data_IF_168601840770
#
_entry.id   IF_168601840770
#
_cell.length_a   1.000
_cell.length_b   1.000
_cell.length_c   1.000
_cell.angle_alpha   90.00
_cell.angle_beta   90.00
_cell.angle_gamma   90.00
#
_symmetry.space_group_name_H-M   'P 1'
#
loop_
_entity.id
_entity.type
_entity.pdbx_description
1 polymer ?
#
# COMPACT_ATOMS: atom_id res chain seq x y z
N UNK A 1 37.36 19.96 -2.49
CA UNK A 1 36.70 21.29 -3.07
C UNK A 1 37.20 21.97 -4.01
N UNK A 2 37.06 22.52 -5.41
CA UNK A 2 37.31 22.65 -6.85
C UNK A 2 38.45 23.71 -6.24
N UNK A 3 40.15 23.66 -7.04
CA UNK A 3 40.77 24.87 -6.63
C UNK A 3 40.06 26.00 -7.74
N UNK A 4 40.96 27.32 -7.47
CA UNK A 4 40.16 28.46 -8.20
C UNK A 4 40.35 28.12 -9.69
N UNK A 5 41.53 27.41 -10.30
CA UNK A 5 41.35 26.68 -11.96
C UNK A 5 40.17 25.95 -11.99
N UNK A 6 40.10 24.95 -11.18
CA UNK A 6 38.93 24.26 -11.26
C UNK A 6 37.65 24.77 -11.52
N UNK A 7 37.18 25.46 -10.79
CA UNK A 7 36.39 26.74 -10.59
C UNK A 7 35.77 27.66 -11.80
N UNK A 8 36.90 27.90 -12.27
CA UNK A 8 36.89 28.38 -13.81
C UNK A 8 36.62 27.90 -14.98
N UNK A 9 37.11 26.89 -14.85
CA UNK A 9 36.52 25.66 -15.94
C UNK A 9 35.16 25.22 -15.58
N UNK A 10 34.93 25.00 -14.57
CA UNK A 10 33.29 24.66 -13.98
C UNK A 10 32.67 25.43 -14.89
N UNK A 11 32.82 26.89 -14.50
CA UNK A 11 31.81 28.03 -14.58
C UNK A 11 31.65 28.13 -16.20
N UNK A 12 33.01 27.78 -16.91
CA UNK A 12 32.91 27.86 -18.26
C UNK A 12 32.08 27.36 -18.90
N UNK A 13 32.11 25.79 -18.48
CA UNK A 13 31.40 24.95 -18.64
C UNK A 13 29.92 25.18 -18.70
N UNK A 14 29.37 25.16 -18.01
CA UNK A 14 27.86 25.91 -17.33
C UNK A 14 27.81 26.66 -18.08
N UNK A 15 28.21 27.93 -18.34
CA UNK A 15 27.95 29.24 -19.11
C UNK A 15 27.95 29.20 -20.59
N UNK A 16 28.94 28.16 -21.09
CA UNK A 16 28.49 27.72 -22.52
C UNK A 16 27.61 26.94 -22.72
N UNK A 17 27.59 25.92 -21.98
CA UNK A 17 25.98 24.79 -21.95
C UNK A 17 24.34 25.82 -22.45
N UNK A 18 25.00 26.32 -20.97
CA UNK A 18 23.45 27.50 -21.31
C UNK A 18 23.24 28.37 -22.40
N UNK A 19 24.01 28.47 -22.92
CA UNK A 19 23.90 29.36 -24.22
C UNK A 19 23.77 28.87 -25.38
N UNK A 20 24.79 27.58 -25.93
CA UNK A 20 24.59 27.39 -27.00
C UNK A 20 24.16 26.02 -26.91
N UNK A 21 23.72 25.17 -25.76
CA UNK A 21 22.96 24.29 -25.82
C UNK A 21 23.45 22.70 -25.84
N UNK A 22 24.88 22.80 -25.83
CA UNK A 22 25.72 21.60 -25.97
C UNK A 22 26.83 21.75 -24.65
N UNK A 23 28.07 20.86 -25.12
CA UNK A 23 29.14 21.14 -23.92
C UNK A 23 30.63 21.52 -25.02
N UNK A 24 30.97 22.64 -24.11
CA UNK A 24 31.97 22.55 -25.10
C UNK A 24 33.22 21.89 -25.08
N UNK A 25 34.03 21.62 -26.08
CA UNK A 25 34.72 20.76 -26.16
C UNK A 25 36.32 21.07 -25.55
N UNK A 26 37.16 20.45 -25.65
CA UNK A 26 38.59 21.06 -25.11
C UNK A 26 39.45 21.56 -25.65
N UNK A 27 39.39 21.97 -26.74
CA UNK A 27 39.88 23.32 -27.44
C UNK A 27 39.25 24.56 -27.41
N UNK A 28 37.90 24.46 -27.38
CA UNK A 28 37.24 25.56 -26.40
C UNK A 28 37.53 26.27 -25.47
N UNK A 29 37.46 25.31 -24.36
CA UNK A 29 38.39 25.44 -22.67
C UNK A 29 39.36 26.15 -22.79
N UNK A 30 40.50 25.22 -23.84
CA UNK A 30 41.85 25.68 -23.74
C UNK A 30 41.79 27.49 -24.25
N UNK A 31 41.27 27.78 -25.41
CA UNK A 31 41.12 28.78 -26.07
C UNK A 31 40.46 30.12 -25.06
N UNK A 32 39.14 29.81 -24.38
CA UNK A 32 38.95 30.63 -23.73
C UNK A 32 39.86 30.39 -21.89
N UNK A 33 40.54 30.02 -21.77
CA UNK A 33 41.40 29.66 -20.64
C UNK A 33 42.41 30.18 -20.40
N UNK A 34 43.02 30.37 -21.88
CA UNK A 34 44.08 31.30 -22.32
C UNK A 34 45.13 29.74 -22.07
N UNK A 35 45.13 28.29 -22.30
CA UNK A 35 46.12 27.93 -21.46
C UNK A 35 46.96 26.93 -22.92
N UNK A 36 47.84 26.91 -22.13
CA UNK A 36 49.33 26.29 -23.12
C UNK A 36 49.34 25.14 -24.26
N UNK A 37 48.81 23.78 -23.28
CA UNK A 37 47.97 22.27 -23.25
C UNK A 37 46.98 21.57 -23.06
N UNK A 38 45.91 20.85 -24.16
CA UNK A 38 44.92 20.35 -23.71
C UNK A 38 45.42 19.39 -23.12
N UNK A 39 46.61 18.87 -23.17
CA UNK A 39 46.96 17.80 -21.36
C UNK A 39 46.08 18.50 -20.28
N UNK A 40 46.98 20.11 -19.92
CA UNK A 40 46.68 20.81 -19.08
C UNK A 40 44.75 20.48 -19.00
N UNK A 41 44.23 20.29 -19.76
CA UNK A 41 42.65 20.45 -19.48
C UNK A 41 42.68 19.01 -19.23
N UNK A 42 42.60 17.60 -19.82
CA UNK A 42 42.58 16.83 -19.07
C UNK A 42 42.75 16.31 -18.36
N UNK A 43 43.84 16.99 -17.62
CA UNK A 43 44.52 16.71 -16.23
C UNK A 43 43.15 17.38 -15.07
N UNK A 44 42.31 18.49 -15.25
CA UNK A 44 41.90 19.14 -14.48
C UNK A 44 40.43 18.93 -14.63
N UNK A 45 39.69 18.23 -15.89
CA UNK A 45 38.90 17.41 -16.19
C UNK A 45 38.69 15.95 -15.45
N UNK A 46 39.75 15.17 -15.46
CA UNK A 46 39.92 14.12 -15.06
C UNK A 46 39.46 14.30 -13.48
N UNK A 47 40.28 15.03 -13.00
CA UNK A 47 40.17 15.80 -11.49
C UNK A 47 39.05 16.48 -10.92
N UNK A 48 38.51 16.90 -11.78
CA UNK A 48 36.43 16.96 -11.71
C UNK A 48 35.77 15.85 -12.13
N UNK A 49 36.18 14.90 -12.70
CA UNK A 49 35.19 13.91 -12.49
C UNK A 49 35.95 12.81 -11.23
N UNK A 50 36.64 12.76 -11.38
CA UNK A 50 37.10 12.06 -10.27
C UNK A 50 36.60 12.30 -8.58
N UNK A 51 36.47 13.80 -9.02
CA UNK A 51 36.02 14.70 -7.30
C UNK A 51 34.34 14.76 -7.70
N UNK A 52 33.52 14.05 -8.59
CA UNK A 52 32.51 14.41 -8.60
C UNK A 52 31.18 14.91 -9.32
N UNK A 53 32.66 16.49 -9.91
CA UNK A 53 32.10 17.60 -10.40
C UNK A 53 31.63 17.66 -11.54
N UNK A 54 31.99 16.37 -12.40
CA UNK A 54 32.01 16.48 -13.96
C UNK A 54 31.56 15.13 -13.95
N UNK A 55 30.44 14.87 -14.93
CA UNK A 55 30.66 13.47 -16.00
C UNK A 55 31.31 13.69 -17.29
N UNK A 56 31.79 12.60 -18.07
CA UNK A 56 31.93 12.81 -19.15
C UNK A 56 32.32 10.91 -20.06
N UNK A 57 31.46 11.09 -20.58
CA UNK A 57 31.37 9.31 -21.29
C UNK A 57 32.44 9.64 -22.44
N UNK A 58 32.95 8.59 -22.30
CA UNK A 58 34.74 7.56 -23.26
C UNK A 58 34.74 7.81 -24.36
N UNK A 59 33.63 8.18 -25.08
CA UNK A 59 33.46 7.95 -26.39
C UNK A 59 32.06 8.96 -27.32
N UNK A 60 32.05 10.60 -26.61
CA UNK A 60 32.43 11.35 -27.35
C UNK A 60 33.05 12.97 -26.98
N UNK A 61 33.70 13.68 -28.04
CA UNK A 61 33.78 15.38 -27.68
C UNK A 61 33.56 16.15 -27.24
N UNK A 62 32.21 15.91 -27.25
CA UNK A 62 30.66 16.92 -26.27
C UNK A 62 30.24 16.15 -25.15
N UNK A 63 30.51 15.09 -24.70
CA UNK A 63 29.69 14.43 -23.25
C UNK A 63 29.63 15.12 -22.14
N UNK A 64 30.19 16.56 -21.44
CA UNK A 64 30.92 17.25 -20.48
C UNK A 64 29.58 17.32 -19.65
N UNK A 65 28.91 17.16 -18.94
CA UNK A 65 27.50 17.16 -18.21
C UNK A 65 28.21 18.00 -16.69
N UNK A 66 28.18 19.36 -16.36
CA UNK A 66 28.13 19.51 -14.79
C UNK A 66 27.15 18.95 -14.18
N UNK A 67 27.58 18.44 -12.70
CA UNK A 67 26.87 18.63 -11.75
C UNK A 67 26.67 20.01 -10.61
N UNK A 68 25.31 20.57 -11.27
CA UNK A 68 25.01 21.61 -9.88
C UNK A 68 24.72 20.77 -9.11
N UNK A 69 25.44 21.35 -8.16
CA UNK A 69 25.59 20.75 -6.38
C UNK A 69 24.31 21.82 -5.89
N UNK A 70 23.15 21.21 -6.34
CA UNK A 70 22.28 22.70 -5.68
C UNK A 70 22.07 21.94 -4.25
N UNK A 71 22.08 23.19 -3.53
CA UNK A 71 21.74 23.27 -1.91
C UNK A 71 20.62 22.76 -1.70
N UNK A 72 20.99 21.34 -1.11
CA UNK A 72 19.24 20.86 -1.15
C UNK A 72 18.39 21.58 0.39
N UNK A 73 16.97 21.83 0.83
CA UNK A 73 16.94 22.30 1.54
C UNK A 73 15.72 21.31 2.24
N UNK A 74 15.78 20.99 3.89
CA UNK A 74 14.71 20.25 3.78
C UNK A 74 13.67 20.86 4.15
N UNK A 75 12.34 19.97 3.80
CA UNK A 75 10.99 20.78 4.23
C UNK A 75 10.35 19.87 4.79
N UNK A 76 9.48 20.03 5.82
CA UNK A 76 8.65 19.18 6.47
C UNK A 76 7.81 18.58 6.04
N UNK A 77 7.42 16.92 5.85
CA UNK A 77 6.06 16.44 5.32
C UNK A 77 5.19 16.40 6.46
N UNK A 78 4.35 17.07 6.34
CA UNK A 78 3.05 17.54 7.32
C UNK A 78 1.96 15.98 6.95
N UNK A 79 2.27 15.09 6.43
CA UNK A 79 1.26 14.29 6.14
C UNK A 79 0.55 13.87 4.79
N UNK A 80 -0.81 13.47 4.36
CA UNK A 80 -1.43 13.03 3.53
C UNK A 80 -2.70 13.84 3.03
N UNK A 81 -3.20 14.26 2.04
CA UNK A 81 -4.04 14.86 1.71
C UNK A 81 -5.20 14.36 1.20
N UNK A 82 -6.22 13.55 1.51
CA UNK A 82 -7.45 12.87 0.65
C UNK A 82 -8.70 13.13 1.40
N UNK A 83 -9.85 13.43 0.92
CA UNK A 83 -11.28 13.94 1.15
C UNK A 83 -11.35 13.50 2.57
N UNK A 84 -11.85 13.62 3.40
CA UNK A 84 -12.57 13.86 4.68
C UNK A 84 -12.18 13.31 6.07
N UNK A 85 -10.72 13.28 6.07
CA UNK A 85 -9.82 13.64 7.16
C UNK A 85 -8.86 14.22 7.89
N UNK A 86 -8.82 14.93 8.91
CA UNK A 86 -8.15 15.71 9.87
C UNK A 86 -6.71 15.73 9.62
N UNK A 87 -6.51 16.54 9.34
CA UNK A 87 -4.94 16.76 9.35
C UNK A 87 -4.35 16.46 10.88
N UNK A 88 -4.61 15.83 11.48
CA UNK A 88 -3.57 15.25 12.74
C UNK A 88 -2.35 14.91 12.87
N UNK A 89 -1.24 15.29 13.45
CA UNK A 89 -0.02 15.22 13.31
C UNK A 89 0.90 13.94 13.85
N UNK A 90 0.89 13.01 13.18
CA UNK A 90 2.06 12.25 13.31
C UNK A 90 3.39 12.73 13.57
N UNK A 91 3.94 12.35 14.68
CA UNK A 91 5.27 13.18 15.13
C UNK A 91 6.50 12.37 14.87
N UNK A 92 6.19 12.24 13.73
CA UNK A 92 7.46 11.92 12.96
C UNK A 92 8.25 12.78 11.73
N UNK A 93 9.79 13.43 11.86
CA UNK A 93 9.56 14.49 11.29
C UNK A 93 10.23 14.15 9.98
N UNK A 94 9.45 13.04 9.23
CA UNK A 94 9.48 13.12 8.03
C UNK A 94 10.05 14.15 7.05
N UNK A 95 10.51 14.52 6.17
CA UNK A 95 11.30 15.49 5.96
C UNK A 95 11.52 15.36 4.20
N UNK A 96 11.48 16.26 3.22
CA UNK A 96 11.58 15.77 1.55
C UNK A 96 12.50 17.07 1.36
N UNK A 97 13.79 16.95 0.95
CA UNK A 97 14.77 17.66 0.23
C UNK A 97 14.43 17.74 -1.15
N UNK A 98 14.22 19.59 -1.39
CA UNK A 98 14.03 19.89 -2.69
C UNK A 98 15.19 21.08 -2.56
N UNK A 99 15.27 21.24 -3.71
CA UNK A 99 16.63 21.86 -4.62
C UNK A 99 16.22 23.86 -3.68
N UNK A 100 16.77 24.46 -3.30
CA UNK A 100 16.74 26.03 -2.91
C UNK A 100 16.19 26.91 -3.59
N UNK A 101 16.02 26.79 -5.27
CA UNK A 101 15.44 27.16 -5.91
C UNK A 101 14.10 26.94 -6.12
N UNK A 102 13.85 26.31 -5.70
CA UNK A 102 12.29 25.64 -5.74
C UNK A 102 11.47 26.61 -4.30
N UNK A 103 12.19 27.17 -3.60
CA UNK A 103 12.08 28.25 -1.90
C UNK A 103 12.47 29.51 -2.50
N UNK A 104 11.00 29.89 -2.58
CA UNK A 104 10.96 31.61 -2.29
C UNK A 104 11.91 32.34 -1.30
N UNK A 105 12.42 33.43 -1.53
CA UNK A 105 13.23 34.13 -0.24
C UNK A 105 11.67 34.70 0.16
N UNK A 106 11.92 34.14 2.09
CA UNK A 106 10.95 35.04 2.91
C UNK A 106 9.61 33.59 2.72
N UNK A 107 9.36 33.39 3.71
CA UNK A 107 7.79 32.27 4.03
C UNK A 107 8.04 31.32 5.02
N UNK A 108 7.22 30.34 5.44
CA UNK A 108 7.44 29.06 5.88
C UNK A 108 6.38 28.00 4.78
N UNK A 109 7.39 26.88 4.00
CA UNK A 109 7.27 25.96 3.76
C UNK A 109 6.43 24.46 4.10
N UNK A 110 5.80 23.66 3.59
CA UNK A 110 5.40 22.37 4.12
C UNK A 110 5.10 21.64 2.69
N UNK A 111 5.59 20.41 3.07
CA UNK A 111 5.05 19.32 1.94
C UNK A 111 3.63 18.31 2.53
N UNK A 112 3.12 17.94 1.40
CA UNK A 112 1.59 17.21 1.59
C UNK A 112 1.87 15.92 0.74
N UNK A 113 1.49 14.91 0.41
CA UNK A 113 1.42 13.79 -0.43
C UNK A 113 -0.16 13.87 -0.70
N UNK A 114 -0.79 13.92 -1.58
CA UNK A 114 -1.64 13.80 -2.50
C UNK A 114 -1.99 12.54 -1.95
N UNK A 115 -3.34 11.94 -1.88
CA UNK A 115 -4.02 10.83 -2.13
C UNK A 115 -5.73 11.39 -2.70
N UNK A 116 -6.02 10.51 -3.99
CA UNK A 116 -7.16 10.66 -4.89
C UNK A 116 -6.85 11.52 -6.16
N UNK A 117 -7.47 11.35 -6.84
CA UNK A 117 -7.57 11.85 -8.20
C UNK A 117 -8.57 13.25 -8.77
N UNK A 118 -8.38 14.01 -7.86
CA UNK A 118 -9.12 15.17 -7.66
C UNK A 118 -9.10 16.15 -8.23
N UNK A 119 -7.43 16.10 -8.58
CA UNK A 119 -6.77 16.72 -9.54
C UNK A 119 -6.52 16.91 -10.35
N UNK A 120 -6.46 15.74 -11.01
CA UNK A 120 -5.69 15.09 -12.69
C UNK A 120 -5.58 15.87 -13.59
N UNK A 121 -6.69 16.81 -13.87
CA UNK A 121 -6.42 17.82 -15.14
C UNK A 121 -5.59 18.73 -14.51
N UNK A 122 -5.27 18.86 -13.67
CA UNK A 122 -4.36 20.01 -13.32
C UNK A 122 -2.83 19.40 -13.08
N UNK A 123 -2.96 18.50 -13.78
CA UNK A 123 -1.62 16.93 -13.90
C UNK A 123 -1.16 17.15 -12.22
N UNK A 124 -1.98 16.81 -11.13
CA UNK A 124 -1.28 16.37 -9.45
C UNK A 124 -2.20 15.09 -9.22
N UNK A 125 -1.46 14.11 -9.35
CA UNK A 125 -1.90 12.64 -9.76
C UNK A 125 -1.86 11.74 -8.00
N UNK A 126 -2.57 10.83 -7.54
CA UNK A 126 -2.43 10.31 -6.46
C UNK A 126 -1.03 9.73 -6.32
N UNK A 127 0.00 10.10 -4.73
CA UNK A 127 0.99 9.75 -4.52
C UNK A 127 1.83 10.94 -4.67
N UNK A 128 1.82 12.24 -5.92
CA UNK A 128 2.37 13.46 -5.94
C UNK A 128 2.74 14.10 -4.40
N UNK A 129 3.75 14.97 -4.68
CA UNK A 129 4.38 15.32 -3.35
C UNK A 129 3.95 16.99 -3.86
N UNK A 130 2.91 17.73 -3.18
CA UNK A 130 2.91 19.34 -3.13
C UNK A 130 3.47 20.33 -2.48
N UNK A 131 4.44 21.30 -3.10
CA UNK A 131 4.73 22.14 -1.88
C UNK A 131 3.65 23.08 -1.78
N UNK A 132 3.69 23.33 -0.48
CA UNK A 132 2.49 24.60 -0.20
C UNK A 132 3.76 25.70 0.64
N UNK A 133 3.13 26.87 0.28
CA UNK A 133 3.16 27.80 1.10
C UNK A 133 2.69 28.45 2.27
N UNK A 134 2.79 28.34 3.58
CA UNK A 134 2.25 28.56 4.66
C UNK A 134 1.33 29.94 3.88
N UNK A 135 -0.08 30.28 4.28
CA UNK A 135 -0.55 31.17 4.05
C UNK A 135 -2.62 31.49 4.33
N UNK A 136 -2.90 32.54 5.06
CA UNK A 136 -3.99 32.67 5.16
C UNK A 136 -5.14 32.91 4.30
N UNK A 137 -4.69 33.54 3.04
CA UNK A 137 -5.36 34.39 1.88
C UNK A 137 -5.10 33.67 0.54
N UNK A 138 -6.18 33.44 -0.19
CA UNK A 138 -6.04 32.75 -1.69
C UNK A 138 -6.72 33.96 -2.45
N UNK A 139 -6.06 34.20 -3.77
CA UNK A 139 -7.23 34.74 -4.60
C UNK A 139 -7.48 33.75 -5.66
N UNK A 140 -8.66 34.07 -6.46
CA UNK A 140 -9.17 33.11 -7.53
C UNK A 140 -8.77 32.77 -8.31
N UNK A 141 -9.07 31.12 -8.40
CA UNK A 141 -7.79 30.35 -9.34
C UNK A 141 -6.71 29.74 -8.83
N UNK A 142 -6.39 29.96 -7.85
CA UNK A 142 -5.47 29.29 -7.36
C UNK A 142 -6.13 28.50 -6.64
N UNK A 143 -4.78 27.40 -6.30
CA UNK A 143 -4.70 25.82 -5.82
C UNK A 143 -4.46 26.07 -4.23
N UNK A 144 -5.01 25.75 -3.70
CA UNK A 144 -5.00 26.34 -1.96
C UNK A 144 -5.31 24.61 -1.18
N UNK A 145 -4.24 24.60 -0.18
CA UNK A 145 -4.87 23.23 0.62
C UNK A 145 -5.63 24.64 1.98
N UNK A 146 -7.35 23.82 2.00
CA UNK A 146 -8.02 24.16 2.60
C UNK A 146 -8.28 23.48 3.27
N UNK A 147 -8.53 23.71 4.63
CA UNK A 147 -9.13 23.07 5.99
C UNK A 147 -10.52 23.60 6.05
N UNK A 148 -11.58 22.67 6.20
CA UNK A 148 -13.00 22.81 6.28
C UNK A 148 -13.09 22.20 7.87
N UNK A 149 -14.80 22.58 8.69
CA UNK A 149 -14.85 22.51 9.74
C UNK A 149 -13.44 21.70 10.67
N UNK A 150 -12.81 22.33 10.60
CA UNK A 150 -11.17 22.04 11.35
C UNK A 150 -10.62 20.60 11.46
N UNK A 151 -11.53 19.79 10.12
CA UNK A 151 -11.10 18.15 10.66
C UNK A 151 -11.15 17.96 9.14
N UNK A 152 -11.40 18.33 7.96
CA UNK A 152 -11.18 18.01 6.83
C UNK A 152 -10.53 18.85 5.81
N UNK A 153 -8.93 18.12 5.23
CA UNK A 153 -8.32 18.72 4.35
C UNK A 153 -8.68 18.45 3.55
N UNK A 154 -8.15 19.49 1.95
CA UNK A 154 -9.14 19.62 0.73
C UNK A 154 -7.99 20.44 -0.31
N UNK A 155 -7.51 19.71 -1.16
CA UNK A 155 -6.72 20.48 -2.04
C UNK A 155 -7.77 20.71 -4.00
N UNK A 156 -7.89 22.04 -3.54
CA UNK A 156 -8.44 22.55 -4.54
C UNK A 156 -8.34 23.49 -5.18
N UNK A 157 -8.91 24.05 -6.27
CA UNK A 157 -8.55 25.44 -6.82
C UNK A 157 -10.04 26.43 -6.23
N UNK A 158 -9.24 27.70 -5.65
CA UNK A 158 -10.38 28.52 -4.60
C UNK A 158 -10.98 29.37 -5.35
N UNK A 159 -12.30 29.71 -5.24
CA UNK A 159 -13.03 30.52 -5.72
C UNK A 159 -13.84 31.71 -5.02
N UNK A 160 -13.72 32.73 -4.66
CA UNK A 160 -14.49 33.44 -3.85
C UNK A 160 -15.24 34.26 -4.45
N UNK A 161 -16.76 34.29 -4.25
CA UNK A 161 -17.95 34.77 -4.89
C UNK A 161 -18.45 35.75 -3.71
N UNK A 162 -19.46 36.13 -4.12
CA UNK A 162 -20.05 37.44 -3.20
C UNK A 162 -20.74 36.47 -1.97
N UNK A 163 -21.33 35.18 -2.39
CA UNK A 163 -21.83 34.85 -0.87
C UNK A 163 -21.47 33.41 -0.71
N UNK A 164 -20.05 32.96 -1.05
CA UNK A 164 -19.88 31.94 -1.55
C UNK A 164 -18.56 31.40 -1.28
N UNK A 165 -17.47 30.11 -1.16
CA UNK A 165 -16.60 30.02 -0.94
C UNK A 165 -16.99 28.41 -1.97
N UNK A 166 -16.70 28.64 -3.36
CA UNK A 166 -16.36 27.83 -3.86
C UNK A 166 -14.99 26.37 -4.40
N UNK A 167 -14.88 25.23 -3.70
CA UNK A 167 -13.31 25.12 -3.90
C UNK A 167 -13.75 23.72 -5.33
N UNK A 168 -13.29 24.09 -6.28
CA UNK A 168 -13.26 23.88 -7.47
C UNK A 168 -12.05 22.44 -7.67
N UNK A 169 -13.06 20.93 -8.00
CA UNK A 169 -11.86 19.79 -8.64
C UNK A 169 -11.62 19.97 -9.66
N UNK A 170 -10.32 19.86 -10.09
CA UNK A 170 -9.75 19.22 -11.72
C UNK A 170 -9.82 18.20 -11.88
N UNK A 171 -11.18 17.38 -11.93
CA UNK A 171 -11.60 16.39 -12.70
C UNK A 171 -13.05 16.47 -12.37
N UNK A 172 -13.54 15.95 -13.71
CA UNK A 172 -14.49 16.07 -14.25
C UNK A 172 -15.79 15.14 -13.51
N UNK A 173 -15.51 13.58 -12.55
CA UNK A 173 -16.18 13.10 -12.06
C UNK A 173 -16.13 13.52 -10.65
N UNK A 174 -15.84 14.83 -10.01
CA UNK A 174 -16.27 15.57 -9.12
C UNK A 174 -16.73 16.73 -8.81
N UNK A 175 -18.06 16.45 -7.80
CA UNK A 175 -18.45 17.70 -8.25
C UNK A 175 -17.92 19.36 -7.11
N UNK A 176 -17.97 20.41 -7.60
CA UNK A 176 -17.78 21.37 -6.61
C UNK A 176 -18.08 21.63 -5.13
N UNK A 177 -17.18 21.83 -4.23
CA UNK A 177 -17.88 22.01 -2.69
C UNK A 177 -17.40 23.07 -2.82
N UNK A 178 -18.94 23.76 -2.25
CA UNK A 178 -19.52 24.83 -2.34
C UNK A 178 -20.28 25.35 -0.90
N UNK A 179 -19.49 26.40 0.08
CA UNK A 179 -19.70 26.61 0.98
C UNK A 179 -20.58 27.88 1.45
N UNK A 180 -21.48 27.94 1.87
CA UNK A 180 -21.85 29.44 1.88
C UNK A 180 -21.75 30.20 2.99
N UNK A 181 -21.65 31.53 3.34
CA UNK A 181 -21.33 32.25 4.40
C UNK A 181 -22.03 31.99 5.27
N UNK A 182 -21.56 31.58 6.73
CA UNK A 182 -21.95 30.90 7.87
C UNK A 182 -22.35 29.67 7.87
N UNK A 183 -22.09 28.94 6.92
CA UNK A 183 -22.81 27.27 6.64
C UNK A 183 -21.21 26.56 6.88
N UNK A 184 -20.35 26.51 6.90
CA UNK A 184 -19.29 25.94 7.62
C UNK A 184 -17.65 26.45 7.66
N UNK A 185 -16.82 26.21 8.69
CA UNK A 185 -15.81 26.97 8.84
C UNK A 185 -14.09 26.63 7.73
N UNK A 186 -14.44 27.96 7.31
CA UNK A 186 -13.15 27.05 5.90
C UNK A 186 -11.99 28.18 6.16
N UNK A 187 -11.05 27.44 6.33
CA UNK A 187 -8.97 27.92 6.85
C UNK A 187 -8.22 27.28 5.65
N UNK A 188 -7.85 28.50 4.71
CA UNK A 188 -6.79 28.54 3.99
C UNK A 188 -5.63 28.42 4.74
N UNK A 189 -5.01 27.03 4.53
CA UNK A 189 -3.38 26.56 5.44
C UNK A 189 -2.55 27.16 4.29
N UNK A 190 -2.48 27.07 3.15
CA UNK A 190 -1.64 27.32 2.09
C UNK A 190 -1.84 27.00 0.71
N UNK A 191 -0.80 28.02 -0.29
CA UNK A 191 -0.87 28.31 -1.74
C UNK A 191 0.04 26.74 -1.98
N UNK A 192 -0.55 25.65 -2.80
CA UNK A 192 0.46 24.90 -3.96
C UNK A 192 0.95 25.39 -4.91
N UNK A 193 2.85 25.95 -4.82
CA UNK A 193 3.92 27.03 -5.14
C UNK A 193 4.53 25.31 -5.92
N UNK A 194 4.43 24.18 -5.77
CA UNK A 194 4.72 23.32 -6.88
C UNK A 194 4.81 21.95 -6.39
N UNK A 195 5.18 21.04 -8.04
CA UNK A 195 4.27 19.63 -7.49
C UNK A 195 5.24 18.37 -7.68
N UNK A 196 5.70 18.12 -6.69
CA UNK A 196 7.25 17.35 -6.73
C UNK A 196 6.07 16.30 -7.33
N UNK A 197 6.40 15.87 -8.45
CA UNK A 197 5.94 14.56 -8.77
C UNK A 197 6.50 13.58 -8.44
N UNK A 198 5.92 12.60 -7.84
CA UNK A 198 6.12 11.13 -7.69
C UNK A 198 6.97 10.57 -8.89
N UNK A 199 8.22 10.84 -8.83
CA UNK A 199 9.27 10.27 -10.06
C UNK A 199 8.64 8.37 -9.83
N UNK A 200 7.67 8.45 -10.49
CA UNK A 200 7.82 7.15 -11.39
C UNK A 200 8.03 8.19 -12.72
N UNK A 201 8.91 8.35 -12.59
CA UNK A 201 9.53 8.34 -13.95
C UNK A 201 8.94 6.90 -14.60
N UNK A 202 8.76 7.25 -16.26
CA UNK A 202 8.82 5.75 -16.67
C UNK A 202 10.50 5.20 -16.40
N UNK A 203 10.67 4.17 -15.84
CA UNK A 203 11.67 3.63 -14.87
C UNK A 203 11.87 2.76 -16.55
N UNK A 204 13.03 3.16 -17.37
CA UNK A 204 13.33 2.11 -18.09
C UNK A 204 13.54 1.01 -16.96
N UNK A 205 12.24 -0.30 -17.03
CA UNK A 205 12.50 -1.10 -16.37
C UNK A 205 14.23 -1.28 -15.92
N UNK A 206 14.35 -1.56 -14.63
CA UNK A 206 15.08 -2.22 -14.05
C UNK A 206 16.10 -3.10 -14.75
N UNK A 207 17.04 -3.41 -15.31
CA UNK A 207 17.75 -4.69 -15.11
C UNK A 207 17.26 -5.97 -14.60
N UNK A 208 16.75 -5.40 -13.26
CA UNK A 208 15.78 -6.85 -12.98
C UNK A 208 14.47 -6.40 -13.32
N UNK A 209 13.39 -5.55 -13.12
CA UNK A 209 12.54 -5.00 -13.89
C UNK A 209 12.22 -5.85 -15.30
N UNK A 210 13.37 -5.45 -15.92
CA UNK A 210 13.31 -6.37 -17.12
C UNK A 210 13.43 -7.82 -17.72
N UNK A 211 14.39 -8.27 -16.64
CA UNK A 211 14.48 -9.72 -16.26
C UNK A 211 12.59 -10.39 -15.45
N UNK A 212 12.34 -9.37 -14.84
CA UNK A 212 11.24 -10.11 -14.13
C UNK A 212 9.52 -9.75 -15.36
N UNK A 213 9.98 -9.24 -16.18
CA UNK A 213 9.16 -9.11 -17.36
C UNK A 213 9.41 -10.39 -18.75
N UNK A 214 10.58 -10.75 -18.33
CA UNK A 214 11.59 -12.25 -19.13
C UNK A 214 11.28 -13.21 -18.52
N UNK A 215 10.72 -12.85 -17.14
CA UNK A 215 10.45 -14.05 -16.60
C UNK A 215 8.88 -14.89 -17.10
N UNK A 216 9.01 -16.35 -17.46
CA UNK A 216 7.98 -16.98 -18.39
C UNK A 216 7.11 -17.30 -16.80
N UNK A 217 5.68 -16.92 -17.75
CA UNK A 217 4.52 -16.70 -16.40
C UNK A 217 4.59 -18.49 -16.57
N UNK A 218 3.50 -19.31 -15.69
CA UNK A 218 2.80 -20.44 -15.76
C UNK A 218 1.76 -20.66 -16.56
N UNK A 219 2.36 -21.65 -17.62
CA UNK A 219 1.84 -21.80 -19.22
C UNK A 219 0.95 -22.77 -18.55
N UNK A 220 0.60 -23.27 -16.96
CA UNK A 220 0.08 -24.12 -16.04
C UNK A 220 0.48 -23.99 -14.73
N UNK A 221 -0.60 -23.65 -14.15
CA UNK A 221 -1.03 -23.48 -12.45
C UNK A 221 -0.54 -24.68 -12.19
N UNK A 222 0.57 -24.85 -11.25
CA UNK A 222 1.10 -25.37 -10.59
C UNK A 222 0.07 -26.12 -9.40
N UNK A 223 -1.37 -26.32 -9.83
CA UNK A 223 -2.23 -26.87 -8.92
C UNK A 223 -1.74 -28.33 -7.76
N UNK A 224 -2.16 -28.51 -6.74
CA UNK A 224 -1.91 -28.97 -5.17
C UNK A 224 -0.08 -28.99 -5.34
N UNK A 225 0.45 -27.85 -5.38
CA UNK A 225 1.72 -27.59 -5.31
C UNK A 225 2.03 -27.21 -4.44
N UNK A 226 3.60 -27.03 -3.15
CA UNK A 226 4.47 -26.07 -2.42
C UNK A 226 4.91 -25.26 -3.01
N UNK A 227 5.26 -24.37 -3.28
CA UNK A 227 6.57 -23.73 -3.73
C UNK A 227 7.70 -23.30 -2.63
N UNK A 228 8.72 -23.29 -2.81
CA UNK A 228 9.23 -22.78 -2.19
C UNK A 228 9.92 -21.00 -3.12
N UNK A 229 9.66 -20.08 -2.33
CA UNK A 229 9.81 -18.68 -2.72
C UNK A 229 9.44 -17.64 -2.24
N UNK A 230 9.82 -16.59 -2.96
CA UNK A 230 9.21 -15.51 -2.33
C UNK A 230 7.77 -15.51 -2.53
N UNK A 231 6.31 -14.96 -2.19
CA UNK A 231 5.70 -14.70 -1.84
C UNK A 231 4.82 -13.77 -3.43
N UNK A 232 5.44 -12.51 -3.58
CA UNK A 232 5.56 -11.96 -4.98
C UNK A 232 6.36 -12.74 -6.14
N UNK A 233 7.17 -13.13 -6.11
CA UNK A 233 8.48 -13.60 -7.34
C UNK A 233 7.27 -14.93 -7.97
N UNK A 234 6.73 -15.82 -6.87
CA UNK A 234 5.58 -16.64 -7.26
C UNK A 234 4.43 -16.03 -7.70
N UNK A 235 3.58 -15.45 -7.14
CA UNK A 235 3.01 -14.17 -7.78
C UNK A 235 2.82 -14.16 -8.78
N UNK A 236 3.91 -13.06 -9.37
CA UNK A 236 4.40 -12.73 -10.70
C UNK A 236 4.47 -13.46 -11.73
N UNK A 237 4.46 -14.87 -11.12
CA UNK A 237 4.37 -16.01 -12.76
C UNK A 237 3.33 -16.63 -12.64
N UNK A 238 2.07 -16.11 -11.78
CA UNK A 238 0.82 -16.67 -12.03
C UNK A 238 0.17 -15.50 -13.33
N UNK A 239 -0.38 -16.20 -13.77
CA UNK A 239 -1.76 -15.53 -14.54
C UNK A 239 -2.80 -14.65 -13.87
N UNK A 240 -3.15 -13.56 -14.92
CA UNK A 240 -4.09 -12.75 -13.91
C UNK A 240 -5.69 -13.13 -13.75
N UNK A 241 -6.12 -13.10 -12.76
CA UNK A 241 -7.55 -13.52 -12.49
C UNK A 241 -7.17 -15.16 -12.42
N UNK A 242 -6.80 -15.81 -11.82
CA UNK A 242 -6.37 -17.30 -11.95
C UNK A 242 -6.75 -17.86 -10.30
N UNK A 243 -6.91 -17.09 -9.53
CA UNK A 243 -7.12 -17.58 -8.21
C UNK A 243 -8.47 -17.03 -8.06
N UNK A 244 -9.43 -18.29 -7.51
CA UNK A 244 -10.87 -18.04 -6.78
C UNK A 244 -10.88 -17.45 -5.05
N UNK A 245 -10.05 -18.37 -4.51
CA UNK A 245 -10.24 -17.44 -3.17
C UNK A 245 -8.03 -17.55 -2.24
N UNK A 246 -7.86 -16.61 -1.58
CA UNK A 246 -7.16 -16.48 -0.70
C UNK A 246 -7.54 -16.69 0.78
N UNK A 247 -6.70 -17.31 1.46
CA UNK A 247 -6.94 -17.40 2.96
C UNK A 247 -5.69 -17.44 3.42
N UNK A 248 -5.10 -16.83 4.24
CA UNK A 248 -3.80 -16.69 5.28
C UNK A 248 -3.72 -15.96 6.11
N UNK A 249 -2.50 -16.28 6.69
CA UNK A 249 -2.35 -15.20 7.81
C UNK A 249 -0.71 -14.59 8.00
N UNK A 250 -0.54 -13.60 7.56
CA UNK A 250 0.75 -12.91 6.92
C UNK A 250 1.52 -13.18 8.67
N UNK A 251 2.75 -13.01 8.09
CA UNK A 251 3.91 -12.69 9.35
C UNK A 251 3.28 -10.83 9.59
N UNK A 252 2.75 -10.80 10.92
CA UNK A 252 2.54 -9.41 11.47
C UNK A 252 3.21 -8.59 12.44
N UNK A 253 3.50 -7.35 12.32
CA UNK A 253 4.07 -6.64 13.74
C UNK A 253 5.53 -7.31 14.09
N UNK A 254 6.63 -7.91 13.36
CA UNK A 254 8.19 -8.42 13.51
C UNK A 254 7.43 -9.39 14.99
N UNK A 255 6.40 -9.72 15.47
CA UNK A 255 5.86 -10.91 16.58
C UNK A 255 6.96 -12.07 16.67
N UNK A 256 7.74 -12.08 15.76
CA UNK A 256 8.47 -13.44 15.70
C UNK A 256 9.76 -12.70 14.29
N UNK A 257 10.61 -13.86 14.45
CA UNK A 257 11.98 -13.31 13.72
C UNK A 257 12.09 -14.57 12.74
N UNK A 258 11.75 -13.67 11.37
CA UNK A 258 11.60 -14.89 10.35
C UNK A 258 13.08 -14.30 9.10
N UNK A 259 14.16 -14.67 10.43
CA UNK A 259 15.83 -14.60 9.87
C UNK A 259 16.41 -13.24 8.72
N UNK A 260 15.56 -12.17 9.06
CA UNK A 260 15.81 -11.20 7.98
C UNK A 260 15.05 -11.00 6.70
N UNK A 261 14.04 -12.01 6.56
CA UNK A 261 13.19 -11.46 5.55
C UNK A 261 12.46 -10.37 5.57
N UNK A 262 12.21 -9.92 4.58
CA UNK A 262 11.56 -8.07 4.25
C UNK A 262 10.02 -8.52 4.03
N UNK A 263 8.86 -8.11 4.69
CA UNK A 263 7.52 -8.40 4.61
C UNK A 263 7.22 -7.43 3.48
N UNK A 264 7.00 -7.14 2.26
CA UNK A 264 6.49 -6.05 1.19
C UNK A 264 4.94 -6.86 1.40
N UNK A 265 4.34 -5.85 2.07
CA UNK A 265 3.03 -5.81 2.58
C UNK A 265 2.37 -5.44 1.10
N UNK A 266 2.76 -4.28 0.41
CA UNK A 266 2.29 -3.19 -0.49
C UNK A 266 2.54 -4.06 -2.11
N UNK A 267 3.46 -4.63 -2.23
CA UNK A 267 3.80 -6.16 -3.70
C UNK A 267 3.04 -6.65 -3.25
N UNK A 268 2.70 -6.99 -1.91
CA UNK A 268 1.93 -9.11 -1.76
C UNK A 268 0.72 -8.60 -2.44
N UNK A 269 0.38 -7.69 -1.23
CA UNK A 269 -1.71 -7.11 -1.80
C UNK A 269 -1.97 -6.43 -3.40
N UNK A 270 -1.13 -5.67 -3.25
CA UNK A 270 -1.17 -5.69 -5.31
C UNK A 270 -1.20 -7.15 -6.29
N UNK A 271 -0.49 -7.98 -5.95
CA UNK A 271 -0.21 -9.62 -6.70
C UNK A 271 -1.38 -9.69 -6.33
N UNK A 272 -1.85 -9.46 -5.22
CA UNK A 272 -3.11 -10.98 -4.77
C UNK A 272 -4.30 -10.42 -5.42
N UNK A 273 -4.11 -9.04 -5.68
CA UNK A 273 -5.63 -8.42 -6.42
C UNK A 273 -5.38 -8.64 -7.58
N UNK A 274 -3.94 -8.73 -8.37
CA UNK A 274 -4.26 -8.92 -9.50
C UNK A 274 -4.17 -10.34 -9.91
N UNK A 275 -3.87 -11.18 -9.36
CA UNK A 275 -4.32 -12.93 -9.61
C UNK A 275 -5.93 -13.38 -8.90
N UNK A 276 -6.41 -12.40 -7.78
CA UNK A 276 -7.44 -12.91 -7.83
C UNK A 276 -8.70 -12.54 -8.83
N UNK A 277 -9.28 -13.33 -9.17
CA UNK A 277 -10.44 -13.44 -10.25
C UNK A 277 -11.85 -12.59 -9.48
N UNK A 278 -12.19 -12.17 -10.99
CA UNK A 278 -13.55 -10.96 -10.35
C UNK A 278 -14.36 -11.84 -9.48
N UNK A 279 -14.71 -11.40 -8.71
CA UNK A 279 -15.88 -12.04 -7.60
C UNK A 279 -14.78 -13.39 -6.66
N UNK A 280 -13.58 -13.37 -6.77
CA UNK A 280 -13.08 -14.35 -6.07
C UNK A 280 -12.71 -13.34 -4.76
N UNK A 281 -12.00 -14.31 -3.82
CA UNK A 281 -12.37 -13.62 -2.36
C UNK A 281 -10.57 -13.69 -1.58
N UNK A 282 -10.58 -12.94 -0.93
CA UNK A 282 -9.39 -12.67 -0.07
C UNK A 282 -9.65 -12.84 1.09
N UNK A 283 -9.44 -13.95 2.40
CA UNK A 283 -9.33 -13.97 3.35
C UNK A 283 -8.12 -13.28 4.23
N UNK A 284 -8.04 -11.99 4.58
CA UNK A 284 -6.77 -12.21 5.71
C UNK A 284 -6.83 -12.04 7.16
N UNK A 285 -6.07 -12.96 7.43
CA UNK A 285 -6.40 -13.21 8.98
C UNK A 285 -5.00 -12.10 10.08
N UNK A 286 -5.15 -11.28 10.46
CA UNK A 286 -4.10 -10.51 11.20
C UNK A 286 -4.94 -10.15 12.92
N UNK A 287 -3.85 -9.93 13.88
CA UNK A 287 -4.04 -9.14 14.80
C UNK A 287 -3.26 -7.90 14.92
N UNK A 288 -3.45 -7.42 16.21
CA UNK A 288 -2.33 -6.20 16.39
C UNK A 288 -1.82 -6.54 17.44
N UNK A 289 0.03 -5.71 17.87
CA UNK A 289 0.62 -5.99 18.60
C UNK A 289 0.29 -4.71 19.14
N UNK A 290 0.32 -4.88 20.75
CA UNK A 290 0.19 -3.96 21.74
C UNK A 290 1.92 -3.75 22.33
N UNK A 291 2.34 -2.21 22.25
CA UNK A 291 3.63 -1.58 22.90
C UNK A 291 3.56 -0.23 23.37
N UNK A 292 3.64 -0.58 25.16
CA UNK A 292 3.86 0.37 25.38
C UNK A 292 2.56 1.42 25.59
N UNK A 293 1.15 0.14 25.70
CA UNK A 293 0.13 0.39 25.93
C UNK A 293 -1.19 0.70 24.93
N UNK A 294 -0.24 0.89 23.57
CA UNK A 294 -0.64 1.56 22.42
C UNK A 294 -0.76 0.38 21.16
N UNK A 295 -1.82 0.35 20.89
CA UNK A 295 -2.13 -0.61 19.68
C UNK A 295 -1.76 -0.52 18.51
N UNK A 296 -0.82 -1.16 17.80
CA UNK A 296 -0.31 -0.79 16.13
C UNK A 296 -1.69 -0.21 15.53
N UNK A 297 -2.75 -0.85 15.27
CA UNK A 297 -4.03 -0.79 14.35
C UNK A 297 -3.06 -1.41 12.48
N UNK A 298 -2.71 -1.92 13.30
CA UNK A 298 -1.80 -2.39 11.05
C UNK A 298 -3.09 -3.46 10.96
N UNK A 299 -3.70 -4.19 11.62
CA UNK A 299 -5.45 -4.63 11.23
C UNK A 299 -5.68 -3.83 10.49
N UNK A 300 -6.12 -2.82 10.42
CA UNK A 300 -7.07 -1.84 9.63
C UNK A 300 -6.12 -0.98 8.74
N UNK A 301 -4.75 -0.86 8.81
CA UNK A 301 -4.12 0.12 8.19
C UNK A 301 -3.74 -1.00 7.28
N UNK A 302 -4.18 -2.25 7.03
CA UNK A 302 -3.98 -3.46 6.06
C UNK A 302 -5.11 -3.00 5.52
N UNK A 303 -5.98 -3.32 5.90
CA UNK A 303 -7.45 -3.26 5.10
C UNK A 303 -8.15 -2.32 4.31
N UNK A 304 -7.35 -1.19 4.69
CA UNK A 304 -7.19 0.46 3.89
C UNK A 304 -6.65 0.22 2.66
N UNK A 305 -5.16 -0.13 3.24
CA UNK A 305 -4.71 -0.93 1.82
C UNK A 305 -5.44 -1.27 0.78
N UNK A 306 -6.22 -2.71 1.32
CA UNK A 306 -6.46 -3.43 0.13
C UNK A 306 -7.82 -2.67 -0.58
N UNK A 307 -8.13 -2.01 0.16
CA UNK A 307 -9.29 -0.95 -0.59
C UNK A 307 -8.60 -0.28 -1.88
N UNK A 308 -7.61 1.19 -0.92
CA UNK A 308 -7.03 1.69 -1.77
C UNK A 308 -6.54 1.07 -3.47
N UNK A 309 -6.06 -0.28 -2.81
CA UNK A 309 -5.56 -1.11 -4.30
C UNK A 309 -6.82 -2.06 -5.58
N UNK A 310 -7.96 -1.52 -4.50
CA UNK A 310 -9.20 -2.00 -4.99
C UNK A 310 -10.28 -2.80 -5.02
N UNK A 311 -9.49 -3.48 -3.73
CA UNK A 311 -10.74 -4.58 -3.15
C UNK A 311 -11.77 -3.69 -2.53
N UNK A 312 -13.10 -4.79 -2.58
CA UNK A 312 -14.24 -4.53 -1.67
C UNK A 312 -13.89 -4.90 0.03
N UNK A 313 -13.78 -4.33 1.13
CA UNK A 313 -13.93 -4.58 2.40
C UNK A 313 -15.33 -5.41 2.65
N UNK A 314 -15.69 -6.90 1.78
CA UNK A 314 -17.17 -7.18 1.50
C UNK A 314 -17.12 -7.43 3.16
N UNK A 315 -16.93 -7.86 4.41
CA UNK A 315 -17.12 -8.19 6.01
C UNK A 315 -15.83 -8.14 6.51
N UNK A 316 -16.37 -8.12 8.05
CA UNK A 316 -15.23 -7.55 8.92
C UNK A 316 -15.68 -8.57 9.66
N UNK A 317 -14.70 -9.51 10.19
CA UNK A 317 -15.17 -10.92 11.12
C UNK A 317 -13.96 -11.02 12.05
N UNK A 318 -14.68 -11.32 13.51
CA UNK A 318 -13.95 -11.54 14.31
C UNK A 318 -13.25 -13.15 14.89
N UNK A 319 -12.70 -13.47 14.70
CA UNK A 319 -12.08 -14.80 15.11
C UNK A 319 -11.89 -14.53 16.67
N UNK A 320 -12.72 -15.50 17.43
CA UNK A 320 -12.77 -15.32 18.68
C UNK A 320 -12.15 -16.72 19.45
N UNK A 321 -10.77 -16.47 20.53
CA UNK A 321 -10.19 -17.57 20.65
C UNK A 321 -10.72 -18.08 21.53
N UNK A 322 -10.99 -19.63 22.09
CA UNK A 322 -11.82 -20.16 22.94
C UNK A 322 -11.14 -20.53 24.08
N UNK A 323 -9.80 -20.82 24.04
CA UNK A 323 -8.62 -20.50 24.91
C UNK A 323 -8.46 -19.17 25.91
N UNK A 324 -8.50 -19.69 27.16
CA UNK A 324 -8.14 -18.58 28.30
C UNK A 324 -7.09 -18.12 27.83
N UNK A 325 -6.93 -16.79 27.70
CA UNK A 325 -5.70 -15.49 27.37
C UNK A 325 -5.51 -15.08 28.57
N UNK A 326 -3.50 -14.88 28.05
CA UNK A 326 -3.11 -13.87 29.29
C UNK A 326 -3.77 -12.77 29.62
N UNK A 327 -4.36 -12.93 30.92
CA UNK A 327 -5.03 -11.85 31.66
C UNK A 327 -4.01 -10.36 31.63
N UNK A 328 -4.58 -9.30 31.47
CA UNK A 328 -4.26 -7.83 31.16
C UNK A 328 -4.71 -7.51 32.94
N UNK A 329 -3.95 -6.35 33.41
CA UNK A 329 -4.16 -5.96 34.83
C UNK A 329 -4.49 -4.49 34.59
N UNK A 330 -4.62 -4.00 33.24
CA UNK A 330 -4.77 -2.75 33.30
C UNK A 330 -5.30 -1.94 31.69
N UNK A 331 -6.25 -3.50 31.08
CA UNK A 331 -7.22 -3.32 30.14
C UNK A 331 -8.14 -4.30 30.12
N UNK A 332 -9.13 -4.69 29.63
CA UNK A 332 -9.44 -6.03 29.05
C UNK A 332 -8.90 -6.54 28.49
N UNK A 333 -8.65 -7.96 28.08
CA UNK A 333 -7.59 -8.90 27.65
C UNK A 333 -8.31 -9.28 26.38
N UNK A 334 -6.67 -9.51 25.37
CA UNK A 334 -7.23 -9.49 23.85
C UNK A 334 -8.02 -11.24 23.77
N UNK A 335 -8.81 -11.53 23.09
CA UNK A 335 -9.76 -12.51 23.00
C UNK A 335 -9.59 -13.07 21.58
N UNK A 336 -9.00 -12.48 20.59
CA UNK A 336 -9.62 -12.26 19.25
C UNK A 336 -8.60 -11.60 18.14
N UNK A 337 -8.66 -12.47 17.36
CA UNK A 337 -8.29 -11.77 15.99
C UNK A 337 -9.34 -10.91 14.81
N UNK A 338 -8.58 -10.56 13.84
CA UNK A 338 -9.83 -9.87 12.97
C UNK A 338 -9.25 -10.62 11.38
N UNK A 339 -10.75 -11.27 10.82
CA UNK A 339 -10.55 -11.89 9.50
C UNK A 339 -11.37 -10.84 8.83
N UNK A 340 -10.31 -10.50 7.66
CA UNK A 340 -10.79 -9.29 6.48
C UNK A 340 -11.38 -10.51 5.36
N UNK A 341 -12.75 -9.95 5.21
CA UNK A 341 -12.99 -10.87 3.75
C UNK A 341 -13.10 -9.48 2.62
N UNK A 342 -12.11 -9.96 1.89
CA UNK A 342 -12.07 -8.77 0.74
C UNK A 342 -12.39 -9.53 -0.76
N UNK A 343 -12.81 -8.53 -1.12
CA UNK A 343 -13.34 -9.44 -2.34
C UNK A 343 -12.92 -8.33 -3.87
N UNK A 344 -12.94 -9.06 -4.69
CA UNK A 344 -12.58 -8.34 -6.36
C UNK A 344 -14.13 -8.40 -6.87
N UNK A 345 -14.74 -6.83 -6.61
CA UNK A 345 -15.98 -6.46 -6.81
C UNK A 345 -16.91 -7.29 -6.24
N UNK A 346 -18.24 -7.74 -6.68
CA UNK A 346 -19.01 -8.87 -5.89
C UNK A 346 -18.72 -10.23 -5.81
N UNK A 347 -19.00 -10.97 -4.60
CA UNK A 347 -18.43 -12.37 -4.43
C UNK A 347 -19.13 -12.89 -5.35
N UNK A 348 -18.85 -14.19 -6.07
CA UNK A 348 -19.21 -14.63 -7.08
C UNK A 348 -19.99 -16.23 -6.66
N UNK A 349 -19.55 -16.42 -5.05
CA UNK A 349 -20.06 -17.45 -4.63
C UNK A 349 -19.94 -17.09 -3.02
N UNK A 350 -21.27 -17.80 -2.22
CA UNK A 350 -21.54 -17.31 -1.08
C UNK A 350 -22.23 -18.58 -0.20
N UNK A 351 -21.80 -19.52 0.07
CA UNK A 351 -22.32 -20.66 1.13
C UNK A 351 -22.70 -20.66 2.47
N UNK A 352 -23.68 -19.79 2.80
CA UNK A 352 -23.61 -19.45 3.98
C UNK A 352 -23.82 -20.80 5.06
N UNK A 353 -22.36 -20.53 5.80
CA UNK A 353 -22.52 -22.02 7.42
C UNK A 353 -23.71 -21.14 7.73
N UNK A 354 -24.41 -22.53 8.55
CA UNK A 354 -25.95 -22.64 9.19
C UNK A 354 -25.68 -22.74 10.35
N UNK A 355 -26.19 -22.63 11.32
CA UNK A 355 -26.39 -22.97 12.59
C UNK A 355 -28.05 -23.26 13.39
N UNK A 356 -28.45 -23.77 14.17
CA UNK A 356 -29.74 -24.48 14.82
C UNK A 356 -29.62 -22.69 15.65
N UNK A 357 -31.28 -22.41 15.11
CA UNK A 357 -31.90 -21.49 15.84
C UNK A 357 -32.00 -21.78 17.35
N UNK A 358 -31.50 -21.18 18.24
CA UNK A 358 -31.96 -21.42 19.47
C UNK A 358 -33.26 -21.54 20.33
N UNK A 359 -34.25 -20.62 19.60
CA UNK A 359 -35.21 -20.84 20.28
C UNK A 359 -36.83 -21.40 18.82
N UNK A 360 -37.77 -21.47 19.45
CA UNK A 360 -38.44 -22.04 18.23
C UNK A 360 -39.90 -21.57 18.75
N UNK A 361 -40.86 -21.34 17.39
CA UNK A 361 -42.18 -20.56 17.28
C UNK A 361 -42.17 -19.58 16.93
N UNK A 362 -43.27 -19.12 17.26
CA UNK A 362 -43.84 -17.49 16.47
C UNK A 362 -42.75 -16.16 17.34
N UNK A 363 -42.30 -15.34 16.59
CA UNK A 363 -41.82 -14.18 17.25
C UNK A 363 -41.91 -12.98 16.18
N UNK A 364 -42.09 -11.86 17.11
CA UNK A 364 -42.36 -10.40 15.96
C UNK A 364 -40.61 -10.23 15.68
N UNK A 365 -40.58 -10.75 14.44
CA UNK A 365 -39.56 -10.54 13.48
C UNK A 365 -39.66 -8.87 12.71
N UNK A 366 -38.63 -8.40 12.37
CA UNK A 366 -38.63 -7.53 12.33
C UNK A 366 -38.63 -7.81 9.92
N UNK A 367 -39.54 -7.09 9.48
CA UNK A 367 -40.10 -7.34 8.21
C UNK A 367 -39.56 -5.73 7.53
N UNK A 368 -39.17 -5.64 6.56
CA UNK A 368 -38.55 -4.55 5.79
C UNK A 368 -37.82 -3.08 6.38
N UNK A 369 -37.03 -3.61 6.84
CA UNK A 369 -36.06 -2.36 7.11
C UNK A 369 -36.15 -0.99 6.21
N UNK A 370 -36.42 -0.31 5.74
CA UNK A 370 -36.34 0.62 4.76
C UNK A 370 -35.55 1.46 5.56
N UNK A 371 -34.71 2.01 4.68
CA UNK A 371 -33.76 3.50 5.01
C UNK A 371 -34.43 4.61 6.22
N UNK A 372 -35.60 4.85 6.17
CA UNK A 372 -36.58 5.45 6.84
C UNK A 372 -36.18 5.18 8.82
N UNK A 373 -35.33 4.44 8.65
CA UNK A 373 -35.27 3.36 10.12
C UNK A 373 -36.22 3.01 11.12
N UNK A 374 -37.29 2.84 10.09
CA UNK A 374 -38.63 2.25 11.28
C UNK A 374 -38.39 1.07 11.73
N UNK A 375 -37.87 0.61 12.81
CA UNK A 375 -38.50 -1.36 12.48
C UNK A 375 -40.07 -1.69 12.62
N UNK A 376 -40.64 -1.85 11.71
CA UNK A 376 -41.66 -2.86 11.61
C UNK A 376 -41.43 -4.15 11.51
N UNK A 377 -42.49 -4.67 12.76
CA UNK A 377 -42.02 -5.92 13.05
C UNK A 377 -43.37 -6.35 12.99
N UNK A 378 -43.76 -7.82 12.27
CA UNK A 378 -44.61 -8.86 12.23
C UNK A 378 -44.54 -9.70 12.71
N UNK A 379 -45.46 -10.99 13.11
CA UNK A 379 -45.57 -12.06 13.74
C UNK A 379 -45.12 -13.20 12.55
N UNK A 380 -44.03 -14.09 12.60
CA UNK A 380 -43.68 -14.88 12.01
C UNK A 380 -42.74 -15.71 12.68
N UNK A 381 -42.87 -17.04 12.15
CA UNK A 381 -42.43 -18.34 12.35
C UNK A 381 -40.81 -18.45 12.57
N UNK A 382 -40.24 -18.78 13.29
CA UNK A 382 -38.84 -18.73 13.75
C UNK A 382 -38.00 -19.99 12.50
N UNK A 383 -37.10 -19.52 11.71
CA UNK A 383 -36.66 -20.74 11.19
C UNK A 383 -35.64 -21.46 12.06
N UNK A 384 -35.76 -22.79 11.79
CA UNK A 384 -35.17 -23.67 12.39
C UNK A 384 -33.48 -23.85 12.51
N UNK A 385 -32.83 -23.14 11.36
CA UNK A 385 -31.84 -22.52 11.08
C UNK A 385 -31.51 -21.24 10.57
N UNK A 386 -30.32 -20.49 11.15
CA UNK A 386 -29.89 -19.87 10.79
C UNK A 386 -28.40 -19.60 10.29
N UNK A 387 -27.94 -18.46 9.00
CA UNK A 387 -27.37 -17.74 9.06
C UNK A 387 -26.27 -17.85 10.23
N UNK A 388 -24.80 -18.10 10.20
CA UNK A 388 -23.95 -17.88 11.04
C UNK A 388 -23.54 -16.30 11.54
N UNK A 389 -23.51 -16.10 12.73
CA UNK A 389 -22.75 -14.18 12.78
C UNK A 389 -21.19 -14.33 12.01
N UNK A 390 -20.39 -13.17 12.48
CA UNK A 390 -19.18 -12.83 11.73
C UNK A 390 -18.88 -12.75 12.90
N UNK A 391 -18.82 -13.35 14.08
CA UNK A 391 -18.02 -13.94 15.25
C UNK A 391 -18.00 -15.35 15.44
N UNK A 392 -17.05 -15.91 15.08
CA UNK A 392 -16.46 -16.87 14.53
C UNK A 392 -15.37 -17.81 15.77
N UNK A 393 -16.00 -18.54 17.07
CA UNK A 393 -15.14 -18.92 17.77
C UNK A 393 -14.54 -20.46 17.46
N UNK A 394 -13.21 -20.52 18.02
CA UNK A 394 -12.72 -21.78 17.82
C UNK A 394 -11.50 -21.94 18.96
N UNK A 395 -10.98 -22.81 19.16
CA UNK A 395 -10.01 -23.17 19.52
C UNK A 395 -8.68 -23.24 19.01
N UNK A 396 -7.42 -23.33 20.22
CA UNK A 396 -5.81 -22.84 19.94
C UNK A 396 -5.42 -23.98 20.63
N UNK A 397 -4.44 -24.56 19.95
CA UNK A 397 -3.60 -25.50 20.62
C UNK A 397 -3.64 -26.94 20.18
N UNK A 398 -3.14 -28.00 20.60
CA UNK A 398 -3.05 -29.44 20.05
C UNK A 398 -4.46 -30.00 20.33
N UNK A 399 -5.57 -30.57 19.13
CA UNK A 399 -6.09 -31.03 19.20
C UNK A 399 -7.45 -29.35 19.29
N UNK A 400 -7.36 -28.38 19.35
CA UNK A 400 -7.98 -27.10 19.10
C UNK A 400 -7.69 -26.58 17.91
N UNK A 401 -6.55 -26.52 17.41
CA UNK A 401 -6.24 -25.90 16.09
C UNK A 401 -5.77 -27.05 14.96
N UNK A 402 -5.44 -27.91 15.46
CA UNK A 402 -5.39 -29.20 14.65
C UNK A 402 -4.92 -30.51 15.35
N UNK A 403 -4.96 -31.97 14.99
CA UNK A 403 -4.52 -32.84 15.65
C UNK A 403 -3.36 -33.58 15.71
N UNK A 404 -2.54 -32.63 14.53
CA UNK A 404 -1.44 -33.07 14.05
C UNK A 404 -0.59 -32.67 14.14
N UNK A 405 0.70 -33.50 14.84
CA UNK A 405 1.41 -32.69 16.04
C UNK A 405 2.58 -32.29 15.39
N UNK A 406 2.61 -32.48 13.72
CA UNK A 406 3.54 -31.90 12.67
C UNK A 406 3.68 -29.87 12.63
N UNK A 407 2.07 -30.44 12.45
CA UNK A 407 1.84 -28.91 12.24
C UNK A 407 2.75 -27.57 13.38
N UNK A 408 2.77 -27.87 14.57
CA UNK A 408 3.20 -27.34 15.96
C UNK A 408 4.99 -27.27 15.89
N UNK A 409 5.73 -28.04 14.26
CA UNK A 409 6.60 -27.34 14.29
C UNK A 409 6.64 -25.94 13.80
N UNK A 410 6.26 -25.68 13.29
CA UNK A 410 5.67 -24.22 12.88
C UNK A 410 4.89 -23.47 14.15
N UNK A 411 5.88 -22.33 14.25
CA UNK A 411 5.26 -21.44 15.38
C UNK A 411 3.80 -20.87 15.49
N UNK A 412 3.48 -20.51 14.13
CA UNK A 412 1.86 -19.92 14.28
C UNK A 412 0.92 -20.58 13.15
N UNK A 413 0.21 -20.91 13.71
CA UNK A 413 -0.56 -22.52 13.13
C UNK A 413 -2.15 -21.62 13.80
N UNK A 414 -2.97 -21.55 12.87
CA UNK A 414 -4.07 -20.80 12.83
C UNK A 414 -5.23 -21.71 12.39
N UNK A 415 -6.32 -22.03 12.80
CA UNK A 415 -7.29 -23.32 13.02
C UNK A 415 -7.05 -24.16 11.85
N UNK A 416 -7.33 -25.08 11.64
CA UNK A 416 -7.87 -25.87 10.57
C UNK A 416 -9.58 -25.71 10.29
N UNK A 417 -10.51 -25.69 11.15
CA UNK A 417 -12.01 -25.19 11.33
C UNK A 417 -11.80 -23.86 10.62
N UNK A 418 -10.96 -22.89 10.94
CA UNK A 418 -11.03 -21.85 10.05
C UNK A 418 -10.95 -21.76 8.80
N UNK A 419 -10.00 -21.95 8.37
CA UNK A 419 -9.37 -22.48 7.26
C UNK A 419 -10.64 -23.01 5.91
N UNK A 420 -11.20 -24.31 6.99
CA UNK A 420 -12.55 -25.15 6.35
C UNK A 420 -13.62 -24.12 5.98
N UNK A 421 -14.13 -23.20 7.07
CA UNK A 421 -15.05 -22.95 7.00
C UNK A 421 -14.80 -21.42 6.17
N UNK A 422 -13.99 -20.96 6.09
CA UNK A 422 -13.57 -20.00 4.57
C UNK A 422 -13.96 -20.41 3.13
N UNK A 423 -13.11 -21.68 2.80
CA UNK A 423 -13.11 -22.25 1.95
C UNK A 423 -14.96 -22.98 1.08
N UNK A 424 -15.10 -23.52 2.45
CA UNK A 424 -16.58 -23.88 2.26
C UNK A 424 -17.38 -22.57 1.84
N UNK A 425 -17.64 -21.40 2.78
CA UNK A 425 -17.97 -19.94 2.43
C UNK A 425 -17.75 -19.95 0.98
N UNK A 426 -16.66 -19.74 0.46
CA UNK A 426 -16.41 -18.63 -0.28
C UNK A 426 -16.09 -19.20 -1.70
N UNK A 427 -15.99 -20.86 -2.11
CA UNK A 427 -15.77 -21.61 -3.26
C UNK A 427 -16.46 -22.66 -3.09
N UNK A 428 -16.43 -23.36 -4.76
CA UNK A 428 -17.04 -24.65 -5.15
C UNK A 428 -15.93 -25.43 -5.20
N UNK A 429 -16.10 -27.21 -4.73
CA UNK A 429 -15.43 -27.99 -5.26
C UNK A 429 -14.42 -27.55 -6.96
N UNK A 430 -13.10 -27.72 -7.17
CA UNK A 430 -12.37 -27.94 -8.02
C UNK A 430 -11.77 -26.20 -8.04
N UNK A 431 -12.82 -25.14 -7.33
CA UNK A 431 -12.12 -24.14 -6.99
C UNK A 431 -10.56 -24.11 -7.05
N UNK A 432 -9.49 -22.81 -6.87
CA UNK A 432 -8.37 -22.40 -6.49
C UNK A 432 -7.91 -22.02 -5.77
N UNK A 433 -7.53 -22.10 -4.70
CA UNK A 433 -6.78 -21.73 -3.28
C UNK A 433 -5.68 -21.68 -3.27
N UNK A 434 -5.39 -20.50 -2.68
CA UNK A 434 -4.07 -19.65 -2.75
C UNK A 434 -3.44 -19.21 -1.16
N UNK A 435 -2.48 -20.12 -0.92
CA UNK A 435 -2.07 -19.44 0.46
C UNK A 435 -0.39 -18.98 0.34
N UNK A 436 -0.75 -17.67 0.42
CA UNK A 436 1.07 -17.15 -0.05
C UNK A 436 2.00 -17.00 1.25
N UNK A 437 1.61 -17.28 2.21
CA UNK A 437 2.70 -17.49 3.61
C UNK A 437 1.65 -18.74 3.98
N UNK A 438 2.22 -20.30 3.47
CA UNK A 438 1.56 -20.86 3.95
C UNK A 438 2.26 -21.43 5.19
N UNK A 439 3.14 -21.76 5.98
CA UNK A 439 3.45 -21.81 6.96
C UNK A 439 3.81 -23.68 7.07
N UNK A 440 2.10 -23.94 8.09
CA UNK A 440 2.53 -25.97 8.48
C UNK A 440 1.86 -26.28 7.08
N UNK A 441 0.72 -25.15 6.00
CA UNK A 441 -0.20 -26.27 5.19
C UNK A 441 -1.47 -25.73 5.68
N UNK A 442 -1.98 -24.96 6.41
CA UNK A 442 -3.08 -25.66 7.05
C UNK A 442 -4.48 -25.53 6.02
N UNK A 443 -3.99 -23.85 4.99
CA UNK A 443 -4.95 -23.89 4.16
C UNK A 443 -4.99 -25.40 3.27
N UNK A 444 -3.82 -25.05 2.62
CA UNK A 444 -3.58 -26.25 1.51
C UNK A 444 -4.11 -27.46 2.49
N UNK A 445 -3.91 -28.05 3.24
CA UNK A 445 -4.54 -29.05 3.87
C UNK A 445 -6.27 -29.29 3.53
N UNK A 446 -6.58 -28.34 4.36
CA UNK A 446 -8.20 -27.90 4.16
C UNK A 446 -8.92 -27.95 3.27
N UNK A 447 -8.47 -27.20 2.32
CA UNK A 447 -8.41 -27.30 0.47
C UNK A 447 -8.68 -28.48 -0.27
N UNK A 448 -7.41 -29.33 0.29
CA UNK A 448 -7.36 -30.55 -0.56
C UNK A 448 -8.82 -31.39 0.09
N UNK A 449 -8.39 -31.91 1.29
CA UNK A 449 -9.61 -32.44 2.09
C UNK A 449 -11.19 -31.79 1.75
N UNK A 450 -11.64 -30.66 1.32
CA UNK A 450 -12.56 -30.23 0.83
C UNK A 450 -12.76 -30.40 -0.84
N UNK A 451 -12.19 -30.89 -1.70
CA UNK A 451 -11.65 -31.13 -2.79
C UNK A 451 -11.58 -29.97 -3.61
N UNK A 452 -10.87 -28.95 -3.28
CA UNK A 452 -10.33 -27.67 -3.76
C UNK A 452 -8.82 -28.16 -4.22
N UNK A 453 -8.60 -27.53 -5.61
CA UNK A 453 -7.37 -27.55 -6.01
C UNK A 453 -6.32 -26.51 -4.83
N UNK A 454 -5.46 -26.24 -4.69
CA UNK A 454 -4.73 -25.64 -3.69
C UNK A 454 -3.20 -25.37 -4.67
N UNK A 455 -3.04 -24.34 -4.09
CA UNK A 455 -1.12 -23.48 -4.37
C UNK A 455 -0.75 -22.91 -2.86
N UNK A 456 0.41 -23.66 -2.54
CA UNK A 456 0.87 -22.85 -1.44
C UNK A 456 2.34 -22.46 -1.54
N UNK A 457 2.48 -21.25 -0.88
CA UNK A 457 3.97 -20.60 -0.98
C UNK A 457 4.54 -20.34 0.46
N UNK A 458 5.70 -20.43 0.47
CA UNK A 458 6.55 -20.10 2.01
C UNK A 458 8.05 -19.95 1.48
N UNK A 459 8.54 -18.71 1.85
CA UNK A 459 10.13 -18.34 1.95
C UNK A 459 10.94 -19.09 2.45
N UNK A 460 10.83 -19.87 3.21
CA UNK A 460 10.96 -20.74 4.35
C UNK A 460 11.26 -22.21 3.97
N UNK A 461 12.16 -22.76 3.57
CA UNK A 461 12.32 -23.86 2.63
C UNK A 461 12.13 -25.32 3.98
N UNK A 462 12.52 -24.75 5.29
CA UNK A 462 11.88 -25.46 6.14
C UNK A 462 10.83 -25.75 6.30
N UNK A 463 9.82 -24.45 5.94
CA UNK A 463 8.18 -24.77 5.87
C UNK A 463 7.63 -24.94 5.04
N UNK A 464 8.37 -25.22 3.59
CA UNK A 464 7.62 -26.22 2.38
C UNK A 464 7.91 -27.48 2.85
N UNK A 465 9.28 -27.87 3.32
CA UNK A 465 9.45 -29.23 3.42
C UNK A 465 8.51 -30.05 4.33
N UNK A 466 8.33 -29.32 5.76
CA UNK A 466 7.67 -29.42 6.70
C UNK A 466 5.84 -29.54 6.17
N UNK A 467 5.19 -29.13 4.94
CA UNK A 467 4.09 -28.84 4.68
C UNK A 467 3.95 -30.11 3.48
N UNK A 468 5.07 -30.24 2.63
CA UNK A 468 4.59 -30.96 1.81
C UNK A 468 5.00 -32.21 2.87
N UNK A 469 5.76 -32.70 3.50
CA UNK A 469 5.18 -34.07 4.83
C UNK A 469 4.18 -34.17 5.46
N UNK A 470 3.57 -33.18 5.76
CA UNK A 470 2.00 -32.95 6.26
C UNK A 470 1.17 -33.58 5.48
N UNK A 471 1.26 -32.97 4.42
CA UNK A 471 -0.17 -33.15 3.14
C UNK A 471 0.30 -35.01 2.67
N UNK A 472 1.76 -35.20 2.32
CA UNK A 472 1.83 -36.54 2.13
C UNK A 472 1.25 -37.53 3.32
N UNK A 473 1.14 -37.26 4.53
CA UNK A 473 0.82 -37.89 5.90
C UNK A 473 -0.49 -38.38 5.44
N UNK A 474 -1.95 -37.34 4.83
CA UNK A 474 -3.18 -37.49 4.84
C UNK A 474 -3.51 -37.89 2.98
N UNK A 475 -2.48 -38.21 2.47
CA UNK A 475 -2.58 -39.13 0.82
C UNK A 475 -3.26 -37.96 0.46
N UNK A 476 -2.81 -36.23 0.23
CA UNK A 476 -3.59 -35.46 0.03
C UNK A 476 -3.16 -34.91 -1.31
#
# INVERSE_FOLDING_TARGET
>A
MPTKRQKQILNFITSFQKKKGFAPSLEEIKKHLKLSSVSTIHFHIKKLQDEGFLNKEENSPRSISVYESQQMVKIPLMGVIAAGQPIEAIQEKETIAIPKTKIMRGGHFFALRVAGNSMIDENINDGDVVLVKEQQAAGNGQKVVALIDNYEATLKTFYKERNQIRLQPANKEYEPIVIKKGEREIVIQGLVVDVIKNEISPKEATEEEKKWERMEKYTKLPLNEIIHGDAIEVMKRMPDCSIDLTVTSPPYDELRNYNGYHFDFRGIATNLFRITKKGGALVWVVGDKIKNSNKSLTSFKQAILFQEIGFNVHDVMIYKKKNTPFMRTNAYTNCFEFMFVLSKGKPKTFNPLRVKTIRQGQEMLPFNKGADGINKKILGELKPEKTMTNIWEYAVGLHGTTSDRIAFKHPAVFPEKLAEDHILSWTNEKDIIFDPMCGSGTTCKMAAINKRHYIGCDISKKYVELTKKRLKHFNL
#
